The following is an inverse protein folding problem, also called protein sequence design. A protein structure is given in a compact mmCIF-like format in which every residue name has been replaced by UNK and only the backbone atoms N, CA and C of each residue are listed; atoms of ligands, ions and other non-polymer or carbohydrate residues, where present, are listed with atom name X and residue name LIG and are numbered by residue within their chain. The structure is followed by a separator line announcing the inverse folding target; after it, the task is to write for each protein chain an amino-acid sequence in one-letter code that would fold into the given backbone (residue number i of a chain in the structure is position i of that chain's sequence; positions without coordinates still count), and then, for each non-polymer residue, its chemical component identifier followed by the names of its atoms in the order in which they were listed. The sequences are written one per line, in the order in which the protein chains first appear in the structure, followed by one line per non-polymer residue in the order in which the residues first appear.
data_IF_909899349000
#
_entry.id   IF_909899349000
#
_cell.length_a   1.000
_cell.length_b   1.000
_cell.length_c   1.000
_cell.angle_alpha   90.00
_cell.angle_beta   90.00
_cell.angle_gamma   90.00
#
_symmetry.space_group_name_H-M   'P 1'
#
loop_
_entity.id
_entity.type
_entity.pdbx_description
1 polymer ?
#
# COMPACT_ATOMS: atom_id res chain seq x y z
N UNK A 1 3.43 -17.18 -13.21
CA UNK A 1 2.19 -17.14 -12.56
C UNK A 1 2.08 -15.49 -11.65
N UNK A 2 0.69 -15.02 -12.49
CA UNK A 2 0.69 -13.78 -12.16
C UNK A 2 0.10 -13.18 -10.87
N UNK A 3 1.20 -12.08 -10.47
CA UNK A 3 0.40 -11.52 -9.28
C UNK A 3 -0.26 -10.18 -9.33
N UNK A 4 -0.81 -10.12 -8.62
CA UNK A 4 -1.68 -9.23 -8.84
C UNK A 4 -1.46 -7.37 -7.91
N UNK A 5 -2.20 -6.51 -7.69
CA UNK A 5 -1.65 -5.54 -7.16
C UNK A 5 -2.77 -4.87 -6.16
N UNK A 6 -2.56 -4.83 -4.96
CA UNK A 6 -4.07 -4.65 -3.85
C UNK A 6 -4.03 -3.75 -3.44
N UNK A 7 -5.27 -3.19 -2.56
CA UNK A 7 -5.15 -1.85 -1.85
C UNK A 7 -5.98 -2.34 -0.81
N UNK A 8 -5.28 -1.68 0.56
CA UNK A 8 -6.32 -1.89 1.85
C UNK A 8 -6.76 -0.67 2.18
N UNK A 9 -7.56 -0.06 2.55
CA UNK A 9 -7.98 1.02 3.52
C UNK A 9 -9.52 1.53 3.92
N UNK A 10 -9.93 2.49 4.08
CA UNK A 10 -11.03 2.57 3.85
C UNK A 10 -11.59 3.08 2.76
N UNK A 11 -12.52 2.76 2.71
CA UNK A 11 -13.64 2.58 1.28
C UNK A 11 -13.75 3.91 0.84
N UNK A 12 -13.64 4.90 1.14
CA UNK A 12 -13.47 6.40 0.57
C UNK A 12 -12.12 6.31 0.00
N UNK A 13 -11.11 5.76 0.60
CA UNK A 13 -9.90 6.67 0.57
C UNK A 13 -9.45 5.42 -0.97
N UNK A 14 -9.64 4.25 -0.91
CA UNK A 14 -9.45 3.00 -2.26
C UNK A 14 -10.08 3.26 -3.00
N UNK A 15 -11.50 4.00 -3.01
CA UNK A 15 -11.91 3.99 -4.05
C UNK A 15 -11.24 4.55 -5.24
N UNK A 16 -10.60 5.71 -5.17
CA UNK A 16 -9.66 6.28 -6.79
C UNK A 16 -9.34 4.69 -7.25
N UNK A 17 -8.87 3.53 -6.29
CA UNK A 17 -8.42 2.72 -7.14
C UNK A 17 -8.84 2.04 -7.86
N UNK A 18 -10.22 1.67 -7.88
CA UNK A 18 -11.29 1.14 -8.19
C UNK A 18 -11.27 1.34 -10.38
N UNK A 19 -11.20 2.50 -10.40
CA UNK A 19 -11.08 2.09 -12.01
C UNK A 19 -9.68 1.99 -12.85
N UNK A 20 -8.40 1.76 -11.93
CA UNK A 20 -7.67 0.89 -12.35
C UNK A 20 -7.62 -0.54 -12.53
N UNK A 21 -8.38 -1.08 -11.87
CA UNK A 21 -8.33 -2.72 -11.74
C UNK A 21 -7.83 -2.96 -10.86
N UNK A 22 -7.15 -2.08 -9.41
CA UNK A 22 -6.68 -2.47 -8.45
C UNK A 22 -7.50 -3.16 -7.42
N UNK A 23 -7.24 -4.48 -6.87
CA UNK A 23 -7.69 -5.70 -6.25
C UNK A 23 -7.99 -4.43 -4.70
N UNK A 24 -9.31 -4.35 -4.47
CA UNK A 24 -9.62 -3.68 -3.18
C UNK A 24 -9.75 -4.55 -2.14
N UNK A 25 -9.30 -4.18 -0.69
CA UNK A 25 -9.86 -4.69 0.34
C UNK A 25 -10.08 -3.69 1.80
N UNK A 26 -11.45 -3.55 1.49
CA UNK A 26 -11.85 -2.11 2.61
C UNK A 26 -11.62 -2.62 3.69
N UNK A 27 -11.74 -1.96 4.32
CA UNK A 27 -10.98 -2.45 6.18
C UNK A 27 -11.24 -1.13 7.07
N UNK A 28 -11.87 -1.03 8.26
CA UNK A 28 -11.89 -0.31 9.08
C UNK A 28 -11.40 -0.72 10.52
N UNK A 29 -11.23 -1.11 10.98
CA UNK A 29 -10.48 -2.31 12.13
C UNK A 29 -9.31 -3.10 11.85
N UNK A 30 -8.76 -3.24 13.25
CA UNK A 30 -7.29 -3.78 13.13
C UNK A 30 -7.80 -5.22 12.98
N UNK A 31 -8.41 -6.01 13.42
CA UNK A 31 -8.98 -7.06 12.80
C UNK A 31 -8.98 -7.05 11.35
N UNK A 32 -9.73 -6.70 11.00
CA UNK A 32 -10.26 -6.51 9.32
C UNK A 32 -8.79 -6.35 8.44
N UNK A 33 -8.28 -5.35 8.71
CA UNK A 33 -6.89 -4.94 8.52
C UNK A 33 -5.76 -6.08 8.10
N UNK A 34 -5.77 -7.01 9.18
CA UNK A 34 -5.02 -8.27 9.36
C UNK A 34 -5.33 -9.39 8.32
N UNK A 35 -7.16 -9.21 8.11
CA UNK A 35 -7.13 -10.50 7.61
C UNK A 35 -7.12 -9.78 6.03
N UNK A 36 -7.53 -8.16 5.76
CA UNK A 36 -6.95 -8.05 4.50
C UNK A 36 -5.22 -8.14 3.98
N UNK A 37 -4.63 -7.90 5.11
CA UNK A 37 -3.50 -8.02 4.41
C UNK A 37 -3.02 -9.20 4.34
N UNK A 38 -3.62 -10.66 5.08
CA UNK A 38 -3.05 -11.73 5.13
C UNK A 38 -3.66 -12.21 3.68
N UNK A 39 -5.11 -12.21 3.42
CA UNK A 39 -5.53 -12.21 1.95
C UNK A 39 -4.73 -11.31 0.59
N UNK A 40 -4.16 -10.70 0.82
CA UNK A 40 -3.50 -9.54 0.01
C UNK A 40 -2.09 -9.81 -0.25
N UNK A 41 -1.68 -10.51 0.90
CA UNK A 41 -0.07 -10.97 0.82
C UNK A 41 0.11 -12.25 0.03
N UNK A 42 -1.20 -13.47 -0.07
CA UNK A 42 -1.31 -14.66 -0.60
C UNK A 42 -0.72 -14.15 -2.34
N UNK A 43 -1.70 -12.79 -2.78
CA UNK A 43 -1.88 -13.19 -4.59
C UNK A 43 -1.47 -11.57 -4.63
N UNK A 44 -0.67 -10.95 -3.96
CA UNK A 44 -0.27 -9.88 -4.32
C UNK A 44 1.46 -9.49 -4.69
N UNK A 45 1.68 -8.85 -5.07
CA UNK A 45 3.38 -8.42 -5.65
C UNK A 45 3.24 -7.09 -4.81
N UNK A 46 2.38 -6.28 -5.10
CA UNK A 46 2.74 -4.82 -4.37
C UNK A 46 1.08 -4.75 -3.77
N UNK A 47 1.29 -4.18 -2.21
CA UNK A 47 -0.19 -3.55 -1.69
C UNK A 47 -0.38 -2.41 -1.32
N UNK A 48 -0.66 -1.27 -1.68
CA UNK A 48 -0.89 0.35 -1.06
C UNK A 48 -1.89 -0.26 -0.29
N UNK A 49 -1.69 0.93 0.85
CA UNK A 49 -2.15 0.52 1.91
C UNK A 49 -2.58 2.12 2.63
N UNK A 50 -3.19 2.31 2.99
CA UNK A 50 -3.46 3.73 3.90
C UNK A 50 -2.85 4.17 5.21
N UNK A 51 -2.41 5.17 5.18
CA UNK A 51 -1.40 5.15 6.24
C UNK A 51 -2.36 4.87 7.82
N UNK A 52 -3.30 5.25 7.64
CA UNK A 52 -3.96 4.84 9.04
C UNK A 52 -4.33 3.56 9.68
N UNK A 53 -4.34 2.25 7.90
CA UNK A 53 -4.11 1.17 8.21
C UNK A 53 -2.66 0.39 8.47
N UNK A 54 -1.89 1.33 7.60
CA UNK A 54 -0.68 1.16 8.37
C UNK A 54 0.15 0.97 9.81
N UNK A 55 -0.78 1.77 10.41
CA UNK A 55 -0.42 2.29 11.93
C UNK A 55 -1.16 1.43 12.71
N UNK A 56 -2.17 0.50 12.17
CA UNK A 56 -2.57 -0.11 13.45
C UNK A 56 -2.28 -1.53 13.08
N UNK A 57 -1.69 -1.84 11.83
CA UNK A 57 -0.56 -3.58 11.84
C UNK A 57 0.83 -3.15 11.77
N UNK A 58 1.48 -2.35 12.04
CA UNK A 58 2.94 -2.10 11.29
C UNK A 58 3.48 -3.14 12.13
N UNK A 59 3.28 -3.66 13.21
CA UNK A 59 3.97 -5.20 13.67
C UNK A 59 3.79 -6.02 12.64
N UNK A 60 3.07 -6.37 12.31
CA UNK A 60 2.15 -7.38 11.41
C UNK A 60 3.06 -7.46 9.90
N UNK A 61 2.77 -5.94 9.52
CA UNK A 61 3.84 -5.60 8.47
C UNK A 61 5.60 -5.49 8.01
N UNK A 62 5.92 -5.47 9.39
CA UNK A 62 7.59 -5.73 9.34
C UNK A 62 7.75 -7.25 9.02
N UNK A 63 6.96 -8.40 9.22
CA UNK A 63 7.19 -9.47 9.28
C UNK A 63 7.32 -9.35 7.39
N UNK A 64 6.65 -8.94 6.46
CA UNK A 64 6.89 -8.65 4.86
C UNK A 64 8.22 -7.56 4.78
N UNK A 65 8.94 -7.60 5.18
CA UNK A 65 10.39 -6.74 5.33
C UNK A 65 11.45 -7.50 4.70
N UNK A 66 11.46 -8.47 5.03
CA UNK A 66 12.33 -9.42 4.47
C UNK A 66 12.32 -10.26 3.61
N UNK A 67 11.19 -10.02 2.94
CA UNK A 67 10.69 -11.05 1.97
C UNK A 67 10.67 -10.02 0.18
N UNK A 68 11.01 -10.31 -0.83
CA UNK A 68 10.69 -9.70 -1.65
C UNK A 68 9.83 -9.76 -1.99
N UNK A 69 8.18 -10.44 -1.86
CA UNK A 69 7.13 -10.17 -2.15
C UNK A 69 6.32 -10.64 -0.98
N UNK A 70 5.12 -9.69 -0.50
CA UNK A 70 4.38 -8.54 -1.39
C UNK A 70 5.78 -7.14 -1.02
N UNK A 71 5.83 -6.08 -2.07
CA UNK A 71 5.83 -4.98 -1.63
C UNK A 71 4.89 -3.94 -1.14
N UNK A 72 4.27 -3.39 0.10
CA UNK A 72 3.61 -2.54 0.85
C UNK A 72 3.92 -1.26 0.98
N UNK A 73 3.21 -0.99 -0.14
CA UNK A 73 3.66 0.74 -0.08
C UNK A 73 2.88 1.83 0.69
N UNK A 74 2.53 2.42 2.01
CA UNK A 74 1.51 3.28 2.58
C UNK A 74 1.79 4.75 1.80
N UNK A 75 0.37 4.97 1.51
CA UNK A 75 -0.22 6.19 1.22
C UNK A 75 -0.98 7.20 2.12
N UNK A 76 -1.09 8.38 1.99
CA UNK A 76 -2.04 9.26 2.61
C UNK A 76 -3.80 8.61 2.06
N UNK A 77 -4.43 8.24 3.16
CA UNK A 77 -5.81 8.30 2.81
C UNK A 77 -6.78 9.45 2.68
N UNK A 78 -7.79 9.34 2.41
CA UNK A 78 -8.37 11.08 1.86
C UNK A 78 -8.71 11.79 3.48
N UNK A 79 -8.29 11.30 4.52
CA UNK A 79 -8.64 12.23 5.61
C UNK A 79 -7.34 12.79 6.00
N UNK A 80 -6.15 12.77 5.29
CA UNK A 80 -4.63 13.54 4.80
C UNK A 80 -4.01 12.39 5.84
N UNK A 81 -2.61 12.30 6.27
CA UNK A 81 -1.71 11.88 6.54
C UNK A 81 -1.20 12.29 7.05
N UNK A 82 0.00 12.20 8.10
CA UNK A 82 1.09 12.73 8.69
C UNK A 82 2.43 12.58 7.77
N UNK A 83 2.05 12.47 6.49
CA UNK A 83 3.03 13.12 5.39
C UNK A 83 4.17 11.53 5.36
N UNK A 84 3.83 10.81 6.65
CA UNK A 84 4.80 9.77 6.07
C UNK A 84 4.43 8.76 5.18
N UNK A 85 3.56 8.90 4.91
CA UNK A 85 2.86 7.66 3.15
C UNK A 85 3.59 8.73 2.35
N UNK A 86 3.37 9.65 2.31
CA UNK A 86 3.70 10.36 1.21
C UNK A 86 5.04 10.93 0.97
N UNK A 87 5.79 10.53 1.65
CA UNK A 87 7.34 11.02 1.56
C UNK A 87 7.82 9.38 1.04
N UNK A 88 7.49 8.37 1.79
CA UNK A 88 7.38 7.05 1.24
C UNK A 88 7.01 6.51 0.31
N UNK A 89 5.79 6.97 -0.24
CA UNK A 89 5.36 7.01 -1.89
C UNK A 89 6.44 7.90 -3.21
N UNK A 90 6.58 8.87 -2.78
CA UNK A 90 7.43 9.76 -3.49
C UNK A 90 8.85 9.36 -3.34
N UNK A 91 8.84 8.29 -2.32
CA UNK A 91 10.52 7.56 -2.17
C UNK A 91 9.99 6.73 -3.83
N UNK A 92 9.11 5.73 -3.48
CA UNK A 92 8.96 4.92 -4.06
C UNK A 92 8.48 5.35 -5.66
N UNK A 93 8.03 6.04 -6.19
CA UNK A 93 8.11 6.69 -7.30
C UNK A 93 9.37 7.18 -7.91
N UNK A 94 10.19 7.56 -7.20
CA UNK A 94 11.62 7.69 -7.71
C UNK A 94 12.29 6.97 -7.91
N UNK A 95 12.35 6.16 -7.68
CA UNK A 95 13.31 4.26 -7.46
C UNK A 95 12.29 3.82 -8.59
N UNK A 96 11.32 3.70 -8.59
CA UNK A 96 10.14 2.95 -9.88
C UNK A 96 10.60 3.13 -10.89
N UNK A 97 10.11 4.74 -11.42
CA UNK A 97 10.06 5.88 -12.59
C UNK A 97 11.34 5.55 -12.82
N UNK A 98 12.52 5.18 -11.98
CA UNK A 98 14.01 5.49 -12.69
C UNK A 98 14.14 6.98 -12.37
N UNK A 99 15.04 7.09 -11.65
CA UNK A 99 15.70 7.88 -11.22
C UNK A 99 16.48 8.81 -12.58
N UNK A 100 16.57 8.34 -13.49
CA UNK A 100 16.79 8.84 -14.67
C UNK A 100 16.22 10.37 -14.90
N UNK A 101 14.51 10.47 -14.67
CA UNK A 101 13.81 11.43 -15.48
C UNK A 101 14.05 12.25 -14.27
N UNK A 102 14.56 12.11 -13.05
CA UNK A 102 14.33 13.27 -11.75
C UNK A 102 16.18 13.55 -12.14
N UNK A 103 16.96 13.16 -12.39
CA UNK A 103 18.58 13.06 -13.08
C UNK A 103 18.76 14.45 -14.12
N UNK A 104 17.70 14.38 -15.13
CA UNK A 104 17.55 14.81 -16.13
C UNK A 104 17.66 16.84 -15.95
N UNK A 105 17.34 16.56 -14.33
CA UNK A 105 17.02 18.17 -14.83
C UNK A 105 18.35 19.43 -14.82
#
# INVERSE_FOLDING_TARGET
MAYSISVIGDKESILSFKAVGIKEFECSTRSGALKALRAAAEESAIIYITEDVYRLISEEICFYDDKPLPAIIPFPGIKGGTGLGMELLNKSVETAVGSNILQND
#
